data_IF_630846582419
#
_entry.id   IF_630846582419
#
_cell.length_a   1.000
_cell.length_b   1.000
_cell.length_c   1.000
_cell.angle_alpha   90.00
_cell.angle_beta   90.00
_cell.angle_gamma   90.00
#
_symmetry.space_group_name_H-M   'P 1'
#
loop_
_entity.id
_entity.type
_entity.pdbx_description
1 polymer ?
#
# COMPACT_ATOMS: atom_id res chain seq x y z
N UNK A 1 -8.55 -34.10 -20.67
CA UNK A 1 -7.21 -33.57 -21.31
C UNK A 1 -7.31 -32.16 -22.09
N UNK A 2 -8.15 -31.55 -21.71
CA UNK A 2 -8.93 -30.27 -22.65
C UNK A 2 -8.71 -29.40 -21.34
N UNK A 3 -9.12 -29.41 -19.96
CA UNK A 3 -8.72 -29.03 -19.29
C UNK A 3 -7.50 -28.33 -18.34
N UNK A 4 -6.55 -29.51 -18.78
CA UNK A 4 -5.15 -29.21 -18.22
C UNK A 4 -4.79 -28.37 -19.41
N UNK A 5 -4.79 -28.34 -20.76
CA UNK A 5 -4.14 -27.59 -21.89
C UNK A 5 -4.92 -26.27 -21.71
N UNK A 6 -6.08 -25.93 -20.99
CA UNK A 6 -6.85 -24.72 -21.10
C UNK A 6 -6.15 -24.10 -19.70
N UNK A 7 -5.68 -24.70 -19.01
CA UNK A 7 -4.85 -24.30 -17.67
C UNK A 7 -3.41 -23.81 -17.97
N UNK A 8 -2.73 -24.90 -18.84
CA UNK A 8 -1.46 -24.57 -19.59
C UNK A 8 -1.44 -23.28 -20.17
N UNK A 9 -2.53 -23.05 -21.48
CA UNK A 9 -2.23 -21.78 -22.06
C UNK A 9 -2.78 -20.90 -21.41
N UNK A 10 -3.98 -20.93 -20.46
CA UNK A 10 -3.83 -19.21 -19.32
C UNK A 10 -2.50 -19.13 -18.84
N UNK A 11 -1.51 -20.30 -18.06
CA UNK A 11 -0.49 -19.45 -17.36
C UNK A 11 0.39 -19.17 -18.55
N UNK A 12 0.58 -19.47 -19.89
CA UNK A 12 1.22 -18.80 -20.82
C UNK A 12 1.10 -17.46 -21.55
N UNK A 13 -0.30 -17.27 -21.06
CA UNK A 13 -0.83 -15.90 -21.56
C UNK A 13 -0.72 -14.93 -20.18
N UNK A 14 -0.34 -14.79 -19.28
CA UNK A 14 0.21 -13.91 -17.69
C UNK A 14 1.21 -13.06 -18.10
N UNK A 15 0.74 -11.97 -19.21
CA UNK A 15 1.41 -10.45 -19.24
C UNK A 15 2.24 -10.82 -17.70
N UNK A 16 3.39 -10.16 -17.95
CA UNK A 16 4.46 -10.01 -16.93
C UNK A 16 3.25 -9.01 -15.80
N UNK A 17 3.28 -9.61 -14.32
CA UNK A 17 2.84 -8.58 -12.93
C UNK A 17 3.85 -7.34 -13.19
N UNK A 18 3.89 -6.09 -13.21
CA UNK A 18 4.28 -4.91 -13.16
C UNK A 18 4.36 -4.68 -11.78
N UNK A 19 4.93 -4.92 -10.69
CA UNK A 19 4.90 -4.62 -9.08
C UNK A 19 5.15 -2.83 -9.53
N UNK A 20 4.20 -1.82 -9.39
CA UNK A 20 3.93 -0.24 -9.55
C UNK A 20 3.80 -0.11 -7.75
N UNK A 21 4.69 0.54 -7.24
CA UNK A 21 4.79 0.93 -5.76
C UNK A 21 3.75 1.40 -6.00
N UNK A 22 2.46 1.02 -5.51
CA UNK A 22 0.92 2.16 -5.43
C UNK A 22 0.17 1.97 -4.29
N UNK A 23 0.85 0.50 -3.50
CA UNK A 23 -0.31 0.29 -2.24
C UNK A 23 -0.79 1.30 -1.40
N UNK A 24 -1.82 1.17 -0.65
CA UNK A 24 -2.63 2.03 -0.01
C UNK A 24 -2.73 1.30 1.30
N UNK A 25 -2.36 -0.13 1.67
CA UNK A 25 -2.26 -0.68 2.62
C UNK A 25 -0.23 -0.36 3.37
N UNK A 26 -0.84 0.14 4.70
CA UNK A 26 0.44 -0.11 6.03
C UNK A 26 1.05 1.31 5.86
N UNK A 27 1.59 1.69 4.91
CA UNK A 27 2.50 3.10 4.20
C UNK A 27 1.93 3.13 2.50
N UNK A 28 0.91 4.19 2.08
CA UNK A 28 1.19 4.78 1.35
C UNK A 28 2.26 5.85 0.94
N UNK A 29 3.69 5.33 0.90
CA UNK A 29 4.74 6.06 0.78
C UNK A 29 5.21 6.24 -0.47
N UNK A 30 4.09 6.12 -1.52
CA UNK A 30 4.07 6.75 -2.87
C UNK A 30 2.85 7.31 -3.04
N UNK A 31 2.67 7.92 -3.87
CA UNK A 31 1.85 9.01 -4.49
C UNK A 31 1.46 8.24 -6.01
N UNK A 32 1.47 7.05 -6.32
CA UNK A 32 2.07 6.08 -7.59
C UNK A 32 -0.03 5.57 -7.09
N UNK A 33 -0.24 5.59 -8.32
CA UNK A 33 -1.54 5.11 -8.20
C UNK A 33 -2.07 3.85 -9.40
N UNK A 34 -2.81 2.80 -8.86
CA UNK A 34 -2.82 1.80 -9.63
C UNK A 34 -4.14 2.54 -11.00
N UNK A 35 -3.27 1.47 -12.58
CA UNK A 35 -3.92 1.88 -14.18
C UNK A 35 -4.79 1.99 -13.70
N UNK A 36 -5.72 2.36 -14.63
CA UNK A 36 -7.52 2.26 -14.64
C UNK A 36 -7.76 0.63 -15.25
N UNK A 37 -9.10 0.16 -14.54
CA UNK A 37 -8.79 -1.17 -14.79
C UNK A 37 -8.47 -2.15 -14.76
N UNK A 38 -6.77 -1.71 -14.01
CA UNK A 38 -5.57 -2.56 -13.62
C UNK A 38 -5.85 -3.57 -12.38
N UNK A 39 -6.37 -4.60 -11.62
CA UNK A 39 -6.00 -4.78 -10.44
C UNK A 39 -4.88 -5.50 -10.10
N UNK A 40 -4.52 -5.01 -8.40
CA UNK A 40 -3.50 -5.65 -7.72
C UNK A 40 -3.58 -5.88 -6.64
N UNK A 41 -3.19 -7.77 -6.82
CA UNK A 41 -3.10 -8.37 -5.49
C UNK A 41 -2.25 -7.37 -4.39
N UNK A 42 -2.31 -7.71 -3.10
CA UNK A 42 -1.66 -7.25 -1.83
C UNK A 42 -1.82 -8.44 -0.87
N UNK A 43 -0.18 -8.37 -0.91
CA UNK A 43 0.13 -9.79 0.17
C UNK A 43 1.02 -9.22 1.05
N UNK A 44 1.08 -9.06 1.97
CA UNK A 44 2.20 -8.17 3.40
C UNK A 44 1.87 -9.69 4.64
N UNK A 45 3.10 -9.59 4.75
CA UNK A 45 3.63 -10.54 5.79
C UNK A 45 5.08 -9.79 6.91
N UNK A 46 4.67 -9.64 8.28
CA UNK A 46 5.39 -9.17 8.92
C UNK A 46 6.47 -10.24 9.83
N UNK A 47 7.30 -9.90 9.86
CA UNK A 47 8.45 -10.85 10.54
C UNK A 47 9.28 -9.90 11.97
N UNK A 48 9.61 -10.49 12.86
CA UNK A 48 9.88 -9.92 14.36
C UNK A 48 10.94 -10.48 14.45
N UNK A 49 12.38 -9.54 15.06
CA UNK A 49 13.16 -10.23 15.96
C UNK A 49 13.36 -10.14 17.35
N UNK A 50 12.68 -11.16 18.37
CA UNK A 50 12.55 -10.95 19.56
C UNK A 50 11.90 -12.21 20.51
N UNK A 51 11.10 -12.29 21.16
CA UNK A 51 10.67 -13.63 21.99
C UNK A 51 9.61 -13.55 20.79
N UNK A 52 9.76 -15.32 20.89
CA UNK A 52 9.00 -16.43 20.15
C UNK A 52 7.43 -15.96 20.46
N UNK A 53 7.19 -16.39 18.94
CA UNK A 53 5.13 -15.98 18.61
C UNK A 53 4.48 -16.78 20.07
N UNK A 54 4.15 -15.74 20.76
CA UNK A 54 2.83 -16.53 21.66
C UNK A 54 3.62 -16.52 23.30
N UNK A 55 4.85 -15.59 22.99
CA UNK A 55 5.57 -15.46 24.56
C UNK A 55 5.28 -13.82 24.83
N UNK A 56 5.41 -13.56 26.07
CA UNK A 56 5.05 -12.00 26.18
C UNK A 56 5.86 -11.42 25.70
N UNK A 57 5.73 -10.12 24.87
CA UNK A 57 6.49 -9.07 24.51
C UNK A 57 6.58 -9.66 22.75
N UNK A 58 6.10 -10.54 22.41
CA UNK A 58 5.67 -10.93 21.27
C UNK A 58 4.60 -10.62 20.62
N UNK A 59 5.30 -9.48 19.47
CA UNK A 59 4.01 -8.86 18.27
C UNK A 59 3.26 -9.83 17.93
N UNK A 60 1.98 -9.19 17.80
CA UNK A 60 1.17 -10.25 16.86
C UNK A 60 0.52 -9.25 15.61
N UNK A 61 1.07 -9.90 14.30
CA UNK A 61 0.66 -8.91 13.52
C UNK A 61 0.24 -9.80 12.29
N UNK A 62 -0.93 -9.22 11.95
CA UNK A 62 -1.68 -9.83 10.94
C UNK A 62 -0.81 -10.27 9.22
N UNK A 63 -1.32 -11.22 8.87
CA UNK A 63 -1.30 -11.88 7.56
C UNK A 63 -2.09 -10.22 6.93
N UNK A 64 -1.74 -9.00 6.07
CA UNK A 64 -2.75 -8.66 5.20
C UNK A 64 -2.74 -9.00 4.07
N UNK A 65 -3.94 -8.90 2.99
CA UNK A 65 -3.69 -9.66 1.54
C UNK A 65 -5.09 -8.76 1.05
N UNK A 66 -4.91 -8.24 -0.24
CA UNK A 66 -6.29 -7.44 -0.46
C UNK A 66 -6.08 -7.80 -2.13
N UNK A 67 -7.13 -6.63 -2.54
CA UNK A 67 -7.48 -6.27 -3.90
C UNK A 67 -7.41 -4.47 -4.14
N UNK A 68 -6.77 -4.11 -4.96
CA UNK A 68 -7.09 -2.35 -5.51
C UNK A 68 -7.00 -2.70 -6.64
N UNK A 69 -7.37 -1.25 -7.44
CA UNK A 69 -7.68 -0.96 -8.52
C UNK A 69 -8.10 0.38 -9.00
N UNK A 70 -7.14 0.88 -9.70
CA UNK A 70 -8.02 1.88 -10.86
C UNK A 70 -8.97 2.03 -11.49
N UNK A 71 -9.75 3.41 -11.27
CA UNK A 71 -11.27 3.28 -11.50
C UNK A 71 -11.48 4.97 -12.37
N UNK A 72 -10.38 5.74 -12.36
CA UNK A 72 -10.39 6.67 -13.46
C UNK A 72 -9.67 6.05 -14.46
N UNK A 73 -10.04 6.77 -16.03
CA UNK A 73 -9.42 6.65 -17.32
C UNK A 73 -8.53 7.61 -17.54
N UNK A 74 -8.28 8.94 -16.46
CA UNK A 74 -7.50 10.32 -16.48
C UNK A 74 -5.99 10.24 -16.36
N UNK A 75 -5.48 10.78 -17.10
CA UNK A 75 -3.81 10.33 -16.74
C UNK A 75 -3.32 11.32 -16.16
N UNK A 76 -4.15 12.65 -15.80
CA UNK A 76 -3.97 13.80 -15.01
C UNK A 76 -4.23 13.78 -13.62
N UNK A 77 -5.53 12.93 -13.14
CA UNK A 77 -6.15 12.71 -12.32
C UNK A 77 -6.53 11.34 -12.16
N UNK A 78 -5.86 10.48 -10.96
CA UNK A 78 -5.92 9.22 -11.02
C UNK A 78 -6.80 8.86 -9.50
N UNK A 79 -7.77 7.56 -9.65
CA UNK A 79 -8.49 7.28 -8.26
C UNK A 79 -8.03 5.70 -8.66
N UNK A 80 -8.02 5.16 -7.11
CA UNK A 80 -7.83 4.10 -6.84
C UNK A 80 -8.67 3.40 -5.46
N UNK A 81 -9.19 2.41 -5.69
CA UNK A 81 -10.11 1.95 -4.73
C UNK A 81 -9.71 0.77 -4.08
N UNK A 82 -9.81 0.13 -3.07
CA UNK A 82 -9.98 -1.36 -2.85
C UNK A 82 -10.07 -1.39 -1.41
N UNK A 83 -9.61 -2.84 -0.74
CA UNK A 83 -9.79 -3.56 0.19
C UNK A 83 -8.58 -4.56 0.77
N UNK A 84 -8.42 -4.14 2.43
CA UNK A 84 -7.72 -5.80 2.66
C UNK A 84 -8.62 -6.28 3.56
N UNK A 85 -7.85 -7.13 3.60
CA UNK A 85 -8.17 -8.99 4.78
C UNK A 85 -7.01 -8.60 5.89
N UNK A 86 -7.45 -8.13 7.00
CA UNK A 86 -6.31 -8.34 8.16
C UNK A 86 -6.14 -9.56 9.08
N UNK A 87 -6.10 -11.11 8.44
CA UNK A 87 -6.28 -12.25 9.01
C UNK A 87 -4.89 -12.52 10.08
N UNK A 88 -5.30 -13.37 11.27
CA UNK A 88 -6.82 -13.53 11.48
C UNK A 88 -7.61 -12.50 12.46
N UNK A 89 -8.70 -11.96 12.08
CA UNK A 89 -9.79 -11.53 12.74
C UNK A 89 -11.08 -11.74 12.67
N UNK A 90 -11.85 -11.48 13.08
CA UNK A 90 -13.58 -11.72 13.18
C UNK A 90 -14.32 -10.67 12.05
N UNK A 91 -13.38 -9.60 12.03
CA UNK A 91 -13.69 -8.60 11.04
C UNK A 91 -12.91 -7.92 10.07
N UNK A 92 -12.18 -8.67 9.47
CA UNK A 92 -10.87 -8.63 8.62
C UNK A 92 -10.70 -7.59 7.39
N UNK A 93 -12.02 -7.25 7.15
CA UNK A 93 -12.43 -6.15 5.99
C UNK A 93 -11.61 -4.80 6.50
N UNK A 94 -11.08 -4.03 5.98
CA UNK A 94 -10.54 -2.87 5.90
C UNK A 94 -10.41 -2.46 4.22
N UNK A 95 -11.61 -0.95 3.99
CA UNK A 95 -10.99 -0.33 3.08
C UNK A 95 -10.50 0.71 2.32
N UNK A 96 -10.16 1.33 1.47
CA UNK A 96 -8.90 1.68 1.17
C UNK A 96 -9.66 2.92 -0.16
N UNK A 97 -8.66 3.80 -0.66
CA UNK A 97 -8.73 4.69 -1.69
C UNK A 97 -7.93 5.65 -1.38
N UNK A 98 -7.20 6.30 -2.69
CA UNK A 98 -6.33 7.21 -3.21
C UNK A 98 -6.54 7.95 -4.55
N UNK A 99 -6.63 9.07 -4.35
CA UNK A 99 -7.06 9.88 -5.12
C UNK A 99 -5.33 10.92 -5.39
N UNK A 100 -4.72 10.84 -6.74
CA UNK A 100 -3.76 11.71 -6.84
C UNK A 100 -3.26 11.98 -8.58
N UNK A 101 -2.44 12.86 -8.76
CA UNK A 101 -2.28 13.60 -9.73
C UNK A 101 -0.76 13.26 -10.09
N UNK A 102 -0.50 12.30 -11.05
CA UNK A 102 1.16 11.84 -11.54
C UNK A 102 1.78 12.99 -11.79
N UNK A 103 3.28 13.09 -11.85
CA UNK A 103 4.27 13.78 -11.52
C UNK A 103 3.90 14.61 -13.25
N UNK A 104 4.23 15.79 -13.46
CA UNK A 104 4.08 16.15 -14.80
C UNK A 104 2.80 16.06 -15.45
N UNK A 105 2.37 15.77 -15.15
CA UNK A 105 0.84 16.17 -15.98
C UNK A 105 -0.03 17.24 -15.54
N UNK A 106 -0.09 18.13 -14.85
CA UNK A 106 -0.19 19.68 -14.51
C UNK A 106 0.28 20.70 -15.38
N UNK A 107 1.82 20.63 -15.02
CA UNK A 107 2.81 21.69 -15.80
C UNK A 107 4.33 20.98 -15.70
N UNK A 108 4.91 21.00 -16.43
CA UNK A 108 6.60 20.66 -15.62
C UNK A 108 7.07 20.58 -14.46
N UNK A 109 7.50 19.64 -14.00
CA UNK A 109 8.62 19.54 -12.56
C UNK A 109 7.35 19.87 -11.41
N UNK A 110 5.93 19.21 -11.89
CA UNK A 110 5.48 19.31 -10.70
C UNK A 110 5.43 17.78 -9.94
N UNK A 111 5.42 17.59 -8.73
CA UNK A 111 5.95 16.83 -7.63
C UNK A 111 4.56 15.97 -7.78
N UNK A 112 4.48 14.72 -8.10
CA UNK A 112 3.30 14.11 -7.99
C UNK A 112 2.60 14.27 -6.35
N UNK A 113 1.53 14.02 -6.50
CA UNK A 113 0.78 14.49 -4.82
C UNK A 113 -0.19 13.48 -4.74
N UNK A 114 -0.87 12.93 -3.96
CA UNK A 114 -1.83 11.83 -3.50
C UNK A 114 -2.20 12.35 -2.38
N UNK A 115 -3.84 12.19 -2.22
CA UNK A 115 -4.27 11.92 -0.72
C UNK A 115 -5.27 10.70 -0.37
N UNK A 116 -5.36 10.17 0.03
CA UNK A 116 -6.26 9.47 0.38
C UNK A 116 -7.11 8.83 2.18
N UNK A 117 -7.53 7.52 1.97
CA UNK A 117 -7.88 6.86 2.69
C UNK A 117 -7.73 5.37 3.25
N UNK A 118 -6.97 5.21 4.13
CA UNK A 118 -6.81 3.49 4.48
C UNK A 118 -6.96 3.09 5.62
N UNK A 119 -7.51 1.69 5.84
CA UNK A 119 -8.04 1.10 7.06
C UNK A 119 -9.46 1.15 7.57
N UNK A 120 -10.36 1.89 6.34
CA UNK A 120 -11.65 2.05 6.82
C UNK A 120 -11.98 0.61 7.46
N UNK A 121 -12.74 0.68 9.09
CA UNK A 121 -13.10 -0.35 8.88
C UNK A 121 -14.62 -0.99 9.65
N UNK A 122 -15.69 -1.95 9.10
CA UNK A 122 -16.70 -1.81 9.10
C UNK A 122 -17.34 -1.91 10.98
N UNK A 123 -16.25 -2.07 12.04
CA UNK A 123 -16.37 -1.89 13.28
C UNK A 123 -16.28 -0.79 13.92
N UNK A 124 -17.42 -0.33 15.03
CA UNK A 124 -16.98 0.36 15.22
C UNK A 124 -16.26 0.65 16.38
N UNK A 125 -14.73 1.48 17.10
CA UNK A 125 -14.47 1.08 18.83
C UNK A 125 -15.50 1.66 19.80
N UNK A 126 -15.48 0.99 20.95
CA UNK A 126 -16.70 2.10 22.13
C UNK A 126 -15.43 1.64 23.04
N UNK A 127 -15.97 2.10 24.11
CA UNK A 127 -15.49 2.70 25.71
C UNK A 127 -14.86 1.20 25.77
N UNK A 128 -15.41 0.23 25.37
CA UNK A 128 -14.47 -0.90 26.43
C UNK A 128 -14.52 -2.50 25.41
N UNK A 129 -14.08 -1.75 23.67
CA UNK A 129 -14.31 -3.00 22.70
C UNK A 129 -13.46 -1.93 21.67
N UNK A 130 -12.95 -2.61 21.11
CA UNK A 130 -12.04 -1.78 20.09
C UNK A 130 -12.74 -2.31 18.74
N UNK A 131 -13.12 -1.87 17.64
CA UNK A 131 -13.26 -1.97 16.53
C UNK A 131 -12.05 -2.55 15.47
N UNK A 132 -12.31 -1.90 14.35
CA UNK A 132 -11.46 -2.11 13.20
C UNK A 132 -11.13 -0.86 12.18
N UNK A 133 -12.07 0.08 12.83
CA UNK A 133 -12.51 1.62 12.61
C UNK A 133 -11.17 2.31 12.53
N UNK A 134 -9.95 2.01 12.37
CA UNK A 134 -8.64 2.76 12.11
C UNK A 134 -8.74 4.05 11.57
N UNK A 135 -9.45 4.30 10.05
CA UNK A 135 -9.96 5.19 9.66
C UNK A 135 -8.95 5.99 9.41
N UNK A 136 -7.85 6.11 8.57
CA UNK A 136 -6.63 7.18 8.25
C UNK A 136 -7.31 7.51 7.12
N UNK A 137 -6.71 9.39 6.99
CA UNK A 137 -6.82 9.90 6.36
C UNK A 137 -5.00 10.32 6.10
N UNK A 138 -4.88 10.62 4.85
CA UNK A 138 -3.41 11.30 4.63
C UNK A 138 -3.35 11.80 3.38
N UNK A 139 -1.70 11.83 2.94
CA UNK A 139 -1.60 13.27 2.31
C UNK A 139 -0.12 13.02 1.86
N UNK A 140 0.36 13.38 0.56
CA UNK A 140 1.78 12.87 0.22
C UNK A 140 2.10 13.74 -1.18
N UNK A 141 3.35 14.18 -1.12
CA UNK A 141 4.09 14.47 -2.33
C UNK A 141 4.92 13.37 -2.44
N UNK A 142 5.60 13.26 -3.75
CA UNK A 142 6.88 12.71 -4.10
C UNK A 142 6.85 13.34 -5.17
N UNK A 143 8.58 13.34 -5.61
CA UNK A 143 9.48 13.39 -7.01
C UNK A 143 10.23 12.61 -7.19
N UNK A 144 10.52 12.30 -8.73
CA UNK A 144 11.72 11.39 -8.97
C UNK A 144 13.08 12.40 -8.83
N UNK A 145 13.96 11.76 -8.48
CA UNK A 145 15.50 12.30 -8.69
C UNK A 145 15.65 12.37 -10.27
N UNK A 146 16.11 13.15 -10.71
CA UNK A 146 16.38 12.77 -12.36
C UNK A 146 16.80 12.30 -12.64
N UNK A 147 18.32 13.02 -12.13
CA UNK A 147 19.83 12.02 -12.23
C UNK A 147 20.02 10.47 -11.53
N UNK A 148 19.38 10.33 -10.92
CA UNK A 148 19.75 8.89 -9.98
C UNK A 148 18.79 7.72 -10.33
N UNK A 149 17.64 8.62 -10.38
CA UNK A 149 16.36 7.49 -11.03
C UNK A 149 16.00 6.98 -9.44
N UNK A 150 14.81 6.59 -9.47
CA UNK A 150 13.92 6.55 -7.58
C UNK A 150 12.80 7.49 -7.50
N UNK A 151 12.43 8.02 -6.55
CA UNK A 151 12.17 8.53 -5.89
C UNK A 151 12.12 9.52 -4.24
N UNK A 152 11.76 10.16 -3.69
CA UNK A 152 11.64 10.88 -2.60
C UNK A 152 10.20 11.48 -2.15
N UNK A 153 9.65 11.32 -1.32
CA UNK A 153 8.43 11.30 -0.86
C UNK A 153 8.14 11.94 0.60
N UNK A 154 7.36 12.47 1.15
CA UNK A 154 7.06 13.43 2.22
C UNK A 154 4.97 13.58 1.87
N UNK A 155 5.03 13.37 3.40
CA UNK A 155 3.34 13.24 3.88
C UNK A 155 3.32 13.25 5.04
N UNK A 156 2.30 13.06 5.38
CA UNK A 156 1.73 12.65 6.51
C UNK A 156 -0.11 12.08 6.87
N UNK A 157 -0.06 11.06 7.99
CA UNK A 157 -1.57 11.07 8.32
C UNK A 157 -2.17 11.44 9.52
N UNK A 158 -3.29 11.28 9.42
CA UNK A 158 -4.15 12.07 10.51
C UNK A 158 -5.20 10.38 10.60
N UNK A 159 -5.15 9.66 11.93
CA UNK A 159 -6.11 8.68 12.56
C UNK A 159 -7.11 9.37 13.11
N UNK A 160 -8.43 8.67 12.77
CA UNK A 160 -9.64 9.40 12.83
C UNK A 160 -10.68 8.78 13.92
N UNK A 161 -10.09 8.11 14.53
CA UNK A 161 -10.22 7.20 16.13
C UNK A 161 -9.49 7.14 17.21
N UNK A 162 -9.74 7.64 18.41
CA UNK A 162 -9.19 8.31 19.41
C UNK A 162 -8.38 6.96 19.89
N UNK A 163 -9.33 5.93 19.96
CA UNK A 163 -9.36 4.49 20.98
C UNK A 163 -8.14 3.65 20.70
N UNK A 164 -7.47 4.18 19.39
CA UNK A 164 -6.89 2.72 18.13
C UNK A 164 -5.37 3.47 18.31
N UNK A 165 -5.27 4.51 18.80
CA UNK A 165 -4.16 4.90 18.53
C UNK A 165 -3.57 6.02 19.54
N UNK A 166 -3.31 5.12 20.69
CA UNK A 166 -2.87 5.42 22.45
C UNK A 166 -1.28 5.16 22.17
N UNK A 167 -0.70 5.94 22.88
CA UNK A 167 0.81 6.35 22.95
C UNK A 167 0.68 4.95 24.03
N UNK A 168 2.28 4.43 23.86
CA UNK A 168 2.72 2.83 23.85
C UNK A 168 3.03 3.50 25.79
N UNK A 169 3.25 4.66 26.32
CA UNK A 169 4.07 5.31 27.19
C UNK A 169 2.96 6.08 28.10
N UNK A 170 1.58 5.65 27.65
CA UNK A 170 0.86 6.12 28.38
C UNK A 170 0.41 7.81 28.32
N UNK A 171 1.09 8.54 27.81
CA UNK A 171 0.82 10.02 27.07
C UNK A 171 -0.34 10.55 26.73
N UNK A 172 -1.36 9.54 26.38
CA UNK A 172 -2.37 9.83 25.61
C UNK A 172 -2.83 9.75 23.99
N UNK A 173 -3.26 10.06 23.44
CA UNK A 173 -3.52 9.69 22.04
C UNK A 173 -2.81 10.55 21.12
N UNK A 174 -2.24 9.83 19.76
CA UNK A 174 -1.21 10.56 19.00
C UNK A 174 -1.72 9.75 18.03
N UNK A 175 -2.50 11.10 17.28
CA UNK A 175 -3.16 10.72 15.96
C UNK A 175 -2.89 11.01 14.50
N UNK A 176 -1.30 12.23 14.92
CA UNK A 176 -1.04 12.43 13.71
C UNK A 176 0.34 11.82 13.10
N UNK A 177 0.80 11.27 12.18
CA UNK A 177 2.28 10.98 12.17
C UNK A 177 2.63 11.56 10.54
N UNK A 178 4.18 11.35 10.59
CA UNK A 178 4.72 11.57 9.42
C UNK A 178 5.34 9.99 8.46
N UNK A 179 5.05 10.46 7.27
CA UNK A 179 5.36 9.56 6.34
C UNK A 179 6.24 9.93 5.51
N UNK A 180 7.63 9.13 5.01
CA UNK A 180 8.60 9.64 4.56
C UNK A 180 9.01 8.01 3.82
N UNK A 181 9.44 8.52 2.18
CA UNK A 181 9.78 7.40 1.20
C UNK A 181 11.05 7.79 0.82
N UNK A 182 11.75 7.08 0.18
CA UNK A 182 12.76 7.21 -0.83
C UNK A 182 12.91 5.49 -1.18
N UNK A 183 12.61 5.47 -2.34
CA UNK A 183 13.50 4.25 -3.58
C UNK A 183 14.37 4.67 -4.26
N UNK A 184 15.43 4.20 -4.21
CA UNK A 184 16.04 3.89 -4.94
C UNK A 184 16.10 3.74 -6.56
N UNK A 185 17.00 3.68 -7.65
CA UNK A 185 16.54 3.32 -8.90
C UNK A 185 16.74 1.75 -8.82
N UNK A 186 16.49 1.18 -9.94
CA UNK A 186 17.13 -0.31 -10.01
C UNK A 186 18.57 -0.28 -9.77
N UNK A 187 19.15 -1.56 -9.18
CA UNK A 187 19.94 -1.52 -8.79
C UNK A 187 20.87 -2.58 -9.76
N UNK A 188 21.68 -2.71 -11.06
CA UNK A 188 22.28 -3.30 -12.06
C UNK A 188 23.19 -4.45 -11.61
N UNK A 189 22.43 -5.24 -11.41
CA UNK A 189 23.13 -6.84 -10.94
C UNK A 189 23.67 -7.27 -12.05
N UNK A 190 24.87 -7.07 -12.64
CA UNK A 190 25.70 -7.00 -13.80
C UNK A 190 25.99 -8.63 -13.76
N UNK A 191 25.29 -9.74 -13.35
CA UNK A 191 25.77 -11.04 -13.53
C UNK A 191 25.15 -11.69 -14.60
N UNK A 192 25.81 -12.77 -15.76
CA UNK A 192 25.31 -13.22 -16.65
C UNK A 192 24.02 -14.14 -16.02
N UNK A 193 23.79 -14.77 -14.97
CA UNK A 193 22.95 -15.48 -14.63
C UNK A 193 22.28 -15.09 -13.59
N UNK A 194 22.19 -13.48 -13.79
CA UNK A 194 20.88 -13.18 -13.09
C UNK A 194 20.50 -11.75 -13.75
N UNK A 195 19.69 -12.06 -14.93
CA UNK A 195 19.06 -11.14 -15.96
C UNK A 195 18.13 -10.70 -15.10
N UNK A 196 17.74 -9.25 -15.12
CA UNK A 196 16.23 -8.48 -14.65
C UNK A 196 15.37 -9.06 -15.90
N UNK A 197 14.21 -9.90 -15.50
CA UNK A 197 12.72 -10.46 -16.61
C UNK A 197 12.42 -9.21 -17.02
N UNK A 198 12.84 -8.24 -18.12
CA UNK A 198 11.60 -7.37 -18.36
C UNK A 198 10.80 -7.74 -19.25
N UNK A 199 9.47 -8.23 -19.27
CA UNK A 199 8.88 -8.76 -19.52
C UNK A 199 8.08 -7.55 -19.98
N UNK A 200 7.38 -7.12 -21.47
CA UNK A 200 7.09 -6.36 -21.92
C UNK A 200 5.46 -6.97 -22.12
#
# INVERSE_FOLDING_TARGET
MMKKLALAAVLFTASGAYATPTTTFWAPSTTGIQPFLTPHITYDTYFWKGPAAGQAGSPVYPVTTGLTMGVLPWDNLQLEVGFDLLLPSSDPFLFNAKLGVPEDKLFPFQPSFAVGIFGVGTKQSTATTLGTDYNLLYAQIQHTIPSVGGYVSVGGYYGLQDKLYQASDGSGTNRAGFMGGFTSPDIPINTPWLQKINVV
#
